data_IF_372780692285
#
_entry.id   IF_372780692285
#
_cell.length_a   1.000
_cell.length_b   1.000
_cell.length_c   1.000
_cell.angle_alpha   90.00
_cell.angle_beta   90.00
_cell.angle_gamma   90.00
#
_symmetry.space_group_name_H-M   'P 1'
#
loop_
_entity.id
_entity.type
_entity.pdbx_description
1 polymer ?
#
# COMPACT_ATOMS: atom_id res chain seq x y z
N UNK A 1 13.97 8.67 4.50
CA UNK A 1 14.85 8.57 3.14
C UNK A 1 14.13 9.47 1.82
N UNK A 2 14.94 9.99 1.01
CA UNK A 2 14.68 11.21 0.29
C UNK A 2 13.85 10.84 -0.75
N UNK A 3 13.27 11.51 -1.64
CA UNK A 3 12.37 11.09 -2.71
C UNK A 3 10.85 10.42 -2.46
N UNK A 4 10.89 11.06 -1.22
CA UNK A 4 9.03 10.90 -0.51
C UNK A 4 8.07 11.91 -1.79
N UNK A 5 6.97 11.74 -2.03
CA UNK A 5 6.30 12.31 -2.83
C UNK A 5 5.20 11.77 -2.55
N UNK A 6 4.40 13.10 -2.22
CA UNK A 6 2.45 13.09 -1.62
C UNK A 6 1.33 14.42 -2.10
N UNK A 7 0.68 13.91 -2.12
CA UNK A 7 -0.22 15.07 -2.60
C UNK A 7 -0.64 16.20 -1.09
N UNK A 8 -0.67 15.67 0.18
CA UNK A 8 -0.82 16.75 1.01
C UNK A 8 -0.51 16.27 2.22
N UNK A 9 0.19 15.44 2.77
CA UNK A 9 0.67 14.77 3.59
C UNK A 9 0.20 14.76 4.69
N UNK A 10 -1.10 15.34 5.14
CA UNK A 10 -1.90 15.74 6.25
C UNK A 10 -2.89 14.37 6.35
N UNK A 11 -3.17 13.71 5.47
CA UNK A 11 -3.76 12.69 5.46
C UNK A 11 -3.04 10.94 5.81
N UNK A 12 -1.65 11.41 5.70
CA UNK A 12 -0.60 10.01 6.13
C UNK A 12 -0.52 10.22 7.69
N UNK A 13 -0.55 9.04 8.41
CA UNK A 13 -0.30 8.56 9.50
C UNK A 13 0.65 7.54 9.44
N UNK A 14 1.90 7.70 10.04
CA UNK A 14 2.71 6.33 10.52
C UNK A 14 2.85 5.96 12.12
N UNK A 15 3.03 4.50 12.22
CA UNK A 15 3.08 4.31 13.55
C UNK A 15 4.90 4.13 13.54
N UNK A 16 4.86 3.26 15.04
CA UNK A 16 6.54 3.62 15.46
C UNK A 16 7.81 2.63 14.38
N UNK A 17 8.71 3.28 14.07
CA UNK A 17 9.82 2.21 13.63
C UNK A 17 9.40 2.12 12.25
N UNK A 18 8.91 3.12 11.64
CA UNK A 18 8.39 2.85 10.39
C UNK A 18 9.98 3.16 9.43
N UNK A 19 10.32 1.96 8.71
CA UNK A 19 11.16 2.97 7.37
C UNK A 19 10.58 2.55 5.75
N UNK A 20 10.52 3.20 5.32
CA UNK A 20 10.71 3.34 3.87
C UNK A 20 12.34 3.66 2.91
N UNK A 21 11.81 3.12 2.02
CA UNK A 21 13.28 3.14 0.79
C UNK A 21 12.58 4.46 0.64
N UNK A 22 14.09 4.37 -0.78
CA UNK A 22 13.91 5.87 -1.19
C UNK A 22 12.51 5.92 -2.52
N UNK A 23 12.23 6.78 -3.27
CA UNK A 23 11.10 6.52 -4.33
C UNK A 23 10.02 6.46 -3.44
N UNK A 24 9.56 6.74 -2.58
CA UNK A 24 8.13 6.53 -1.90
C UNK A 24 6.95 7.23 -2.59
N UNK A 25 6.24 6.80 -2.66
CA UNK A 25 4.71 7.83 -3.50
C UNK A 25 3.71 7.56 -2.66
N UNK A 26 3.20 8.28 -1.84
CA UNK A 26 1.25 8.51 -1.41
C UNK A 26 0.94 9.43 -1.71
N UNK A 27 -0.28 8.87 -2.79
CA UNK A 27 -1.02 9.95 -2.80
C UNK A 27 -2.48 9.94 -1.46
N UNK A 28 -2.61 10.81 -1.14
CA UNK A 28 -3.10 11.06 -0.20
C UNK A 28 -4.14 11.85 0.05
N UNK A 29 -4.86 11.62 -1.18
CA UNK A 29 -6.64 12.47 -1.69
C UNK A 29 -7.34 11.83 0.03
N UNK A 30 -7.32 10.51 0.22
CA UNK A 30 -8.09 9.84 1.38
C UNK A 30 -6.95 9.71 2.17
N UNK A 31 -7.12 9.35 3.65
CA UNK A 31 -6.38 8.83 4.75
C UNK A 31 -5.31 7.41 4.25
N UNK A 32 -4.24 7.79 4.28
CA UNK A 32 -3.35 6.63 4.32
C UNK A 32 -2.72 6.03 5.83
N UNK A 33 -2.88 5.09 6.35
CA UNK A 33 -2.19 4.83 8.06
C UNK A 33 -1.80 3.58 7.61
N UNK A 34 -0.64 3.86 8.07
CA UNK A 34 0.97 2.98 8.05
C UNK A 34 1.34 2.76 9.80
N UNK A 35 0.78 1.27 10.00
CA UNK A 35 1.05 0.87 11.85
C UNK A 35 2.35 1.27 12.10
N UNK A 36 2.71 0.14 13.00
CA UNK A 36 3.85 0.35 13.73
C UNK A 36 5.15 -1.11 12.71
N UNK A 37 6.33 -0.84 12.96
CA UNK A 37 7.14 -2.01 12.51
C UNK A 37 6.96 -1.91 10.55
N UNK A 38 6.71 -0.95 9.86
CA UNK A 38 6.21 -1.25 8.91
C UNK A 38 7.47 -1.06 8.08
N UNK A 39 8.00 -2.11 6.72
CA UNK A 39 8.69 -1.69 5.70
C UNK A 39 8.79 -1.67 4.42
N UNK A 40 8.81 -0.58 3.82
CA UNK A 40 8.54 -0.66 2.25
C UNK A 40 9.58 -0.10 1.79
N UNK A 41 10.29 -1.49 1.08
CA UNK A 41 11.29 -1.54 -0.05
C UNK A 41 11.06 -0.06 -1.10
N UNK A 42 12.38 0.03 -1.89
CA UNK A 42 12.09 1.32 -3.08
C UNK A 42 11.26 0.94 -4.05
N UNK A 43 10.29 2.29 -4.31
CA UNK A 43 9.57 2.20 -5.34
C UNK A 43 8.27 1.91 -5.13
N UNK A 44 7.58 2.32 -3.59
CA UNK A 44 6.64 1.23 -3.35
C UNK A 44 5.55 2.43 -3.61
N UNK A 45 4.19 2.00 -4.26
CA UNK A 45 3.52 3.75 -4.67
C UNK A 45 2.24 3.17 -3.91
N UNK A 46 1.20 3.94 -2.87
CA UNK A 46 0.30 4.00 -2.09
C UNK A 46 -0.81 4.92 -2.92
N UNK A 47 -1.42 4.54 -3.73
CA UNK A 47 -2.65 5.35 -4.32
C UNK A 47 -4.05 5.50 -3.71
N UNK A 48 -4.38 6.43 -2.86
CA UNK A 48 -5.93 6.53 -2.55
C UNK A 48 -6.86 6.86 -3.41
N UNK A 49 -6.42 7.99 -4.57
CA UNK A 49 -7.31 8.39 -5.27
C UNK A 49 -7.38 7.58 -6.90
N UNK A 50 -8.27 7.84 -7.32
CA UNK A 50 -8.77 6.52 -8.49
C UNK A 50 -10.08 7.87 -9.38
N UNK A 51 -10.20 7.23 -10.38
CA UNK A 51 -11.26 8.05 -11.47
C UNK A 51 -11.91 6.62 -11.85
N UNK A 52 -13.26 7.08 -12.11
CA UNK A 52 -14.44 6.43 -12.69
C UNK A 52 -14.31 5.64 -14.06
N UNK A 53 -14.21 4.50 -14.34
CA UNK A 53 -14.23 3.71 -15.46
C UNK A 53 -14.71 4.09 -16.61
N UNK A 54 -16.03 4.36 -16.33
CA UNK A 54 -16.80 4.89 -17.22
C UNK A 54 -16.33 6.87 -17.90
N UNK A 55 -15.72 7.06 -19.42
CA UNK A 55 -15.33 8.15 -20.09
C UNK A 55 -16.30 9.02 -19.45
N UNK A 56 -17.21 9.21 -19.16
CA UNK A 56 -18.24 10.29 -19.39
C UNK A 56 -18.03 11.17 -18.10
N UNK A 57 -17.91 9.85 -16.90
CA UNK A 57 -18.02 10.49 -15.52
C UNK A 57 -16.65 10.76 -15.55
N UNK A 58 -15.76 10.21 -15.55
CA UNK A 58 -13.75 10.38 -15.76
C UNK A 58 -13.83 11.94 -16.08
N UNK A 59 -14.21 12.35 -17.36
CA UNK A 59 -14.32 13.35 -17.97
C UNK A 59 -14.65 14.73 -17.32
N UNK A 60 -15.91 14.35 -16.69
CA UNK A 60 -16.59 15.45 -15.85
C UNK A 60 -15.40 16.24 -15.00
N UNK A 61 -14.64 15.31 -15.08
CA UNK A 61 -13.42 15.52 -13.41
C UNK A 61 -14.08 15.21 -12.62
N UNK A 62 -14.76 13.98 -12.00
CA UNK A 62 -14.79 13.15 -11.23
C UNK A 62 -13.80 12.73 -10.33
N UNK A 63 -13.21 12.13 -9.11
CA UNK A 63 -12.13 11.62 -8.60
C UNK A 63 -12.83 11.18 -7.28
N UNK A 64 -12.03 10.25 -6.82
CA UNK A 64 -12.87 9.60 -6.01
C UNK A 64 -11.69 9.15 -4.87
N UNK A 65 -11.63 9.26 -3.31
CA UNK A 65 -10.21 8.75 -2.40
C UNK A 65 -11.40 7.57 -1.74
N UNK A 66 -10.24 6.42 -1.25
CA UNK A 66 -10.44 5.14 -0.61
C UNK A 66 -9.07 5.07 0.58
N UNK A 67 -9.26 5.03 1.58
CA UNK A 67 -8.33 5.17 2.43
C UNK A 67 -7.59 3.83 2.09
N UNK A 68 -5.90 3.53 2.57
CA UNK A 68 -5.40 2.64 2.48
C UNK A 68 -5.12 2.16 4.07
N UNK A 69 -5.20 0.94 4.52
CA UNK A 69 -4.72 0.83 5.78
C UNK A 69 -3.52 -0.29 5.17
N UNK A 70 -2.39 0.22 6.05
CA UNK A 70 -1.17 -1.35 6.33
C UNK A 70 -1.06 -1.18 7.66
N UNK A 71 -1.26 -2.44 7.97
CA UNK A 71 -1.19 -2.82 9.51
C UNK A 71 0.12 -3.21 10.37
N UNK A 72 -0.01 -3.35 11.40
CA UNK A 72 1.84 -3.44 12.05
C UNK A 72 2.43 -4.40 10.98
N UNK A 73 4.00 -4.99 11.01
CA UNK A 73 4.70 -5.96 10.91
C UNK A 73 4.56 -5.97 9.47
N UNK A 74 3.79 -5.10 8.65
CA UNK A 74 4.08 -5.49 7.20
C UNK A 74 5.08 -5.01 6.53
N UNK A 75 5.73 -6.21 5.41
CA UNK A 75 6.55 -5.65 4.72
C UNK A 75 6.36 -5.43 3.08
N UNK A 76 6.53 -4.54 2.36
CA UNK A 76 6.35 -4.75 1.28
C UNK A 76 7.45 -4.48 0.56
N UNK A 77 7.87 -5.65 -0.80
CA UNK A 77 8.38 -5.57 -1.60
C UNK A 77 8.63 -4.33 -2.79
N UNK A 78 10.11 -4.63 -3.16
CA UNK A 78 10.43 -3.20 -4.08
C UNK A 78 9.23 -3.17 -5.58
N UNK A 79 8.62 -2.02 -5.73
CA UNK A 79 7.86 -1.60 -6.54
C UNK A 79 6.16 -2.12 -6.85
N UNK A 80 6.29 -2.64 -5.09
CA UNK A 80 5.12 -2.86 -4.93
C UNK A 80 3.04 -1.53 -5.27
N UNK A 81 2.59 -1.95 -5.77
CA UNK A 81 1.49 -0.77 -5.78
C UNK A 81 0.59 -1.02 -4.83
N UNK A 82 0.02 -0.14 -4.57
CA UNK A 82 -1.38 -0.80 -3.72
C UNK A 82 -2.20 0.34 -3.88
N UNK A 83 -3.66 -0.16 -4.65
CA UNK A 83 -4.82 0.33 -5.37
C UNK A 83 -5.67 0.88 -4.19
N UNK A 84 -6.42 1.88 -4.53
CA UNK A 84 -7.72 2.78 -3.21
C UNK A 84 -8.71 1.64 -2.62
N UNK A 85 -8.82 1.94 -1.07
CA UNK A 85 -9.57 1.32 -0.69
C UNK A 85 -8.72 0.02 0.24
N UNK A 86 -7.48 -0.52 -0.25
CA UNK A 86 -7.25 -1.73 0.47
C UNK A 86 -6.55 -1.74 2.06
N UNK A 87 -6.58 -2.57 2.52
CA UNK A 87 -6.26 -3.09 3.62
C UNK A 87 -5.44 -4.24 3.80
N UNK A 88 -4.11 -3.68 4.10
CA UNK A 88 -3.21 -5.53 4.59
C UNK A 88 -2.94 -5.66 5.56
N UNK A 89 -3.39 -6.71 5.92
CA UNK A 89 -3.15 -6.86 7.31
C UNK A 89 -1.69 -7.15 7.68
N UNK A 90 -2.04 -7.55 9.09
CA UNK A 90 -0.40 -7.32 10.29
C UNK A 90 0.29 -8.60 10.13
N UNK A 91 1.40 -8.16 9.39
CA UNK A 91 2.85 -9.04 9.59
C UNK A 91 2.64 -9.90 8.16
N UNK A 92 1.59 -9.54 7.02
CA UNK A 92 1.57 -9.66 5.86
C UNK A 92 3.05 -9.49 5.12
N UNK A 93 3.60 -10.09 3.83
CA UNK A 93 4.26 -9.59 3.38
C UNK A 93 4.04 -9.80 1.92
N UNK A 94 4.33 -9.41 1.24
CA UNK A 94 3.72 -8.29 -0.33
C UNK A 94 5.38 -8.57 -1.29
N UNK A 95 5.17 -9.44 -2.02
CA UNK A 95 6.35 -9.48 -2.52
C UNK A 95 6.56 -8.81 -3.91
N UNK A 96 7.28 -8.65 -3.81
CA UNK A 96 8.22 -7.16 -5.13
C UNK A 96 7.37 -7.56 -6.60
N UNK A 97 7.15 -5.78 -6.90
CA UNK A 97 6.77 -6.31 -8.16
C UNK A 97 5.19 -6.49 -8.20
N UNK A 98 4.21 -6.65 -6.80
CA UNK A 98 3.41 -7.06 -7.13
C UNK A 98 2.11 -5.80 -7.37
N UNK A 99 0.72 -6.09 -7.45
CA UNK A 99 -0.42 -4.71 -7.79
C UNK A 99 -1.16 -5.31 -7.08
N UNK A 100 -1.26 -4.71 -5.41
CA UNK A 100 -2.14 -5.10 -4.54
C UNK A 100 -4.19 -4.53 -4.71
N UNK A 101 -4.72 -5.57 -5.05
CA UNK A 101 -5.97 -4.82 -5.54
C UNK A 101 -7.13 -5.22 -4.95
N UNK A 102 -6.77 -6.08 -3.50
CA UNK A 102 -7.59 -6.80 -2.82
C UNK A 102 -6.90 -6.61 -1.32
N UNK A 103 -7.97 -6.41 -0.19
CA UNK A 103 -7.82 -6.71 1.02
C UNK A 103 -6.26 -8.12 1.21
N UNK A 104 -5.31 -8.00 2.23
CA UNK A 104 -4.22 -9.06 2.24
C UNK A 104 -5.23 -9.25 3.78
N UNK A 105 -5.11 -10.97 3.68
CA UNK A 105 -5.20 -10.76 5.48
C UNK A 105 -4.16 -11.05 5.87
N UNK A 106 -4.08 -11.18 7.08
CA UNK A 106 -2.72 -11.33 8.32
C UNK A 106 -1.66 -12.22 8.03
N UNK A 107 -0.38 -12.33 8.30
CA UNK A 107 0.36 -13.72 8.07
C UNK A 107 0.54 -13.83 6.90
N UNK A 108 0.19 -13.68 6.03
CA UNK A 108 0.44 -14.42 4.83
C UNK A 108 1.71 -13.75 3.44
N UNK A 109 2.31 -14.55 3.11
CA UNK A 109 2.92 -14.11 1.77
C UNK A 109 2.09 -14.33 0.60
N UNK A 110 2.16 -12.87 -0.05
CA UNK A 110 1.14 -13.01 -1.45
C UNK A 110 1.86 -12.01 -2.41
N UNK A 111 1.25 -12.47 -3.43
CA UNK A 111 2.68 -11.84 -4.95
C UNK A 111 1.67 -11.50 -5.91
N UNK A 112 2.53 -11.02 -6.51
CA UNK A 112 1.50 -11.08 -8.43
C UNK A 112 1.07 -9.79 -8.91
N UNK A 113 0.14 -9.86 -10.05
CA UNK A 113 -0.75 -8.85 -10.58
C UNK A 113 -1.34 -9.53 -11.69
N UNK A 114 -2.85 -9.08 -10.99
CA UNK A 114 -3.21 -9.12 -9.32
C UNK A 114 -2.58 -10.09 -8.54
N UNK A 115 -2.18 -9.34 -6.99
CA UNK A 115 -1.60 -9.64 -6.14
C UNK A 115 -2.39 -11.15 -5.59
N UNK A 116 -2.02 -11.94 -5.63
CA UNK A 116 -2.90 -13.26 -4.73
C UNK A 116 -2.01 -13.93 -3.34
N UNK A 117 -2.76 -14.60 -2.44
CA UNK A 117 -1.93 -15.12 -1.34
C UNK A 117 -1.21 -16.60 -1.87
N UNK A 118 -0.40 -16.48 -1.56
CA UNK A 118 0.50 -17.37 -2.18
C UNK A 118 1.01 -18.78 -0.25
N UNK A 119 1.12 -18.02 0.38
CA UNK A 119 0.97 -19.25 1.71
C UNK A 119 0.50 -18.32 3.22
N UNK A 120 0.29 -19.30 3.83
CA UNK A 120 0.64 -18.60 5.53
C UNK A 120 1.69 -18.80 5.97
N UNK A 121 2.41 -17.48 6.62
CA UNK A 121 3.76 -17.45 7.51
C UNK A 121 3.54 -18.68 8.14
N UNK A 122 4.80 -19.03 8.92
CA UNK A 122 4.54 -19.96 10.25
C UNK A 122 5.72 -18.97 10.78
N UNK A 123 5.50 -19.38 12.48
CA UNK A 123 5.94 -18.72 13.41
C UNK A 123 7.67 -18.96 13.21
N UNK A 124 8.37 -17.72 12.89
CA UNK A 124 10.15 -17.93 13.23
C UNK A 124 10.64 -18.21 11.82
N UNK A 125 10.05 -17.96 10.93
CA UNK A 125 10.18 -18.14 9.54
C UNK A 125 11.11 -16.66 9.01
N UNK A 126 12.20 -17.31 8.69
CA UNK A 126 13.16 -16.37 8.43
C UNK A 126 12.91 -15.67 6.78
#
# INVERSE_FOLDING_TARGET
EPDFHCDYGANITVGENFYANFNLVILDVAPVTIGDNVLLAPNVSLYTAGHPVHPDSRNSGYEYGQPIVIEDDVWLGGSVTVVPGVTIGRGAVIGAGSVVTRDVPPGVLAAGNPCRVIRRLVPEEG
#
